data_IF_743909390635
#
_entry.id   IF_743909390635
#
_cell.length_a   1.000
_cell.length_b   1.000
_cell.length_c   1.000
_cell.angle_alpha   90.00
_cell.angle_beta   90.00
_cell.angle_gamma   90.00
#
_symmetry.space_group_name_H-M   'P 1'
#
loop_
_entity.id
_entity.type
_entity.pdbx_description
1 polymer ?
#
# COMPACT_ATOMS: atom_id res chain seq x y z
N UNK A 1 -23.04 73.54 -33.75
CA UNK A 1 -23.78 72.81 -34.19
C UNK A 1 -22.65 71.54 -34.53
N UNK A 2 -22.97 70.22 -35.15
CA UNK A 2 -22.55 69.53 -35.03
C UNK A 2 -22.08 69.14 -36.58
N UNK A 3 -21.39 69.44 -37.29
CA UNK A 3 -21.42 68.72 -39.02
C UNK A 3 -21.71 67.54 -39.09
N UNK A 4 -22.05 67.13 -40.52
CA UNK A 4 -22.36 65.55 -40.68
C UNK A 4 -20.97 64.96 -40.83
N UNK A 5 -20.05 65.56 -41.37
CA UNK A 5 -18.87 64.66 -41.36
C UNK A 5 -18.39 64.71 -39.82
N UNK A 6 -18.39 65.43 -38.83
CA UNK A 6 -18.04 65.64 -37.39
C UNK A 6 -18.81 64.27 -36.41
N UNK A 7 -20.19 64.29 -37.10
CA UNK A 7 -21.40 62.76 -36.55
C UNK A 7 -20.31 61.82 -36.96
N UNK A 8 -19.73 61.62 -38.47
CA UNK A 8 -19.58 59.97 -38.67
C UNK A 8 -17.88 59.74 -38.14
N UNK A 9 -17.74 60.97 -37.95
CA UNK A 9 -16.36 60.75 -37.17
C UNK A 9 -16.14 60.24 -35.93
N UNK A 10 -16.84 60.53 -35.08
CA UNK A 10 -17.48 60.40 -34.09
C UNK A 10 -17.62 59.14 -33.86
N UNK A 11 -18.70 58.54 -34.77
CA UNK A 11 -19.30 57.41 -34.84
C UNK A 11 -18.02 56.39 -34.89
N UNK A 12 -17.39 56.73 -35.84
CA UNK A 12 -16.35 55.59 -36.45
C UNK A 12 -15.46 55.47 -35.32
N UNK A 13 -14.74 56.84 -34.57
CA UNK A 13 -13.78 56.62 -33.36
C UNK A 13 -14.50 55.31 -32.07
N UNK A 14 -16.03 55.93 -31.60
CA UNK A 14 -16.81 54.68 -30.27
C UNK A 14 -16.39 53.45 -30.95
N UNK A 15 -16.76 53.13 -32.45
CA UNK A 15 -16.76 52.01 -32.88
C UNK A 15 -15.63 51.52 -32.68
N UNK A 16 -14.77 52.19 -33.33
CA UNK A 16 -12.93 51.54 -32.86
C UNK A 16 -12.52 50.96 -31.69
N UNK A 17 -13.01 52.36 -30.46
CA UNK A 17 -13.28 51.72 -29.13
C UNK A 17 -13.60 51.06 -28.23
N UNK A 18 -14.97 50.44 -29.19
CA UNK A 18 -15.68 49.62 -28.49
C UNK A 18 -15.68 47.67 -28.94
N UNK A 19 -14.81 48.30 -30.56
CA UNK A 19 -14.35 46.88 -30.69
C UNK A 19 -13.03 46.60 -30.21
N UNK A 20 -12.11 47.87 -29.72
CA UNK A 20 -10.67 47.38 -29.08
C UNK A 20 -11.05 46.76 -27.83
N UNK A 21 -12.04 47.56 -26.80
CA UNK A 21 -12.48 46.99 -25.18
C UNK A 21 -12.60 45.48 -25.52
N UNK A 22 -13.57 45.12 -26.58
CA UNK A 22 -14.40 43.66 -26.59
C UNK A 22 -13.48 42.62 -27.22
N UNK A 23 -12.05 43.22 -27.82
CA UNK A 23 -10.81 42.46 -28.06
C UNK A 23 -9.91 42.33 -26.83
N UNK A 24 -10.05 43.49 -25.77
CA UNK A 24 -8.94 43.37 -25.46
C UNK A 24 -9.48 42.65 -23.84
N UNK A 25 -11.15 42.53 -23.63
CA UNK A 25 -11.62 41.48 -22.36
C UNK A 25 -11.70 40.41 -23.33
N UNK A 26 -11.71 39.56 -24.23
CA UNK A 26 -11.62 38.56 -24.95
C UNK A 26 -10.31 37.79 -24.44
N UNK A 27 -9.43 38.72 -25.01
CA UNK A 27 -7.89 38.62 -24.98
C UNK A 27 -8.14 37.97 -23.43
N UNK A 28 -8.46 38.73 -22.05
CA UNK A 28 -7.80 38.73 -20.94
C UNK A 28 -8.43 37.28 -20.31
N UNK A 29 -9.97 37.36 -20.92
CA UNK A 29 -10.87 36.02 -20.25
C UNK A 29 -9.84 34.84 -20.99
N UNK A 30 -9.34 34.59 -22.11
CA UNK A 30 -8.43 33.66 -22.92
C UNK A 30 -7.09 33.36 -22.29
N UNK A 31 -6.37 34.32 -21.94
CA UNK A 31 -5.28 34.35 -20.75
C UNK A 31 -5.20 33.60 -19.62
N UNK A 32 -6.80 34.22 -18.98
CA UNK A 32 -6.66 33.32 -17.79
C UNK A 32 -7.32 32.25 -17.61
N UNK A 33 -8.62 31.44 -18.65
CA UNK A 33 -8.23 30.46 -19.14
C UNK A 33 -7.32 29.48 -19.33
N UNK A 34 -6.56 30.12 -19.50
CA UNK A 34 -5.21 29.37 -20.10
C UNK A 34 -4.37 29.12 -19.39
N UNK A 35 -3.83 29.92 -18.12
CA UNK A 35 -4.01 30.30 -17.15
C UNK A 35 -4.54 28.73 -16.32
N UNK A 36 -5.94 28.90 -16.17
CA UNK A 36 -6.25 27.73 -15.11
C UNK A 36 -5.97 26.27 -15.73
N UNK A 37 -6.29 26.08 -17.33
CA UNK A 37 -6.17 25.16 -17.65
C UNK A 37 -4.74 24.06 -17.23
N UNK A 38 -3.51 25.45 -17.26
CA UNK A 38 -1.96 25.14 -17.44
C UNK A 38 -2.00 24.71 -15.61
N UNK A 39 -2.75 25.39 -14.55
CA UNK A 39 -2.39 24.78 -13.43
C UNK A 39 -3.34 23.81 -12.59
N UNK A 40 -4.50 23.55 -13.49
CA UNK A 40 -5.37 21.88 -13.59
C UNK A 40 -4.03 21.22 -14.08
N UNK A 41 -3.59 21.17 -15.07
CA UNK A 41 -3.30 20.34 -15.52
C UNK A 41 -1.80 20.13 -14.78
N UNK A 42 -1.04 20.90 -14.00
CA UNK A 42 0.05 20.61 -13.24
C UNK A 42 -0.62 20.19 -12.04
N UNK A 43 -2.00 20.09 -11.48
CA UNK A 43 -2.13 19.55 -10.20
C UNK A 43 -2.65 18.11 -10.46
N UNK A 44 -3.02 18.04 -11.92
CA UNK A 44 -3.41 16.44 -12.10
C UNK A 44 -2.29 15.60 -12.80
N UNK A 45 -0.93 16.35 -12.80
CA UNK A 45 0.00 15.45 -13.37
C UNK A 45 0.68 15.01 -11.83
N UNK A 46 0.77 15.92 -11.31
CA UNK A 46 1.60 15.83 -9.87
C UNK A 46 0.27 14.78 -8.67
N UNK A 47 -0.67 14.72 -8.63
CA UNK A 47 -1.75 13.55 -8.36
C UNK A 47 -1.48 12.60 -9.05
N UNK A 48 -1.01 12.06 -10.32
CA UNK A 48 -0.72 10.95 -11.02
C UNK A 48 0.56 10.60 -10.53
N UNK A 49 1.83 11.55 -10.17
CA UNK A 49 2.83 11.46 -9.94
C UNK A 49 2.70 10.90 -8.28
N UNK A 50 1.83 11.59 -7.58
CA UNK A 50 1.68 10.45 -6.54
C UNK A 50 0.90 9.37 -5.91
N UNK A 51 0.23 9.53 -7.16
CA UNK A 51 -0.89 7.79 -6.92
C UNK A 51 0.59 6.98 -7.89
N UNK A 52 0.75 7.20 -8.58
CA UNK A 52 1.85 6.53 -9.18
C UNK A 52 3.46 5.46 -8.47
N UNK A 53 3.30 6.65 -7.27
CA UNK A 53 4.91 6.36 -6.02
C UNK A 53 4.10 5.42 -5.22
N UNK A 54 2.65 6.13 -4.76
CA UNK A 54 2.27 4.90 -4.14
C UNK A 54 1.54 3.90 -4.51
N UNK A 55 1.31 3.25 -5.81
CA UNK A 55 1.60 2.32 -6.38
C UNK A 55 2.71 1.17 -6.77
N UNK A 56 3.70 2.13 -7.31
CA UNK A 56 5.18 1.41 -6.77
C UNK A 56 5.43 1.05 -5.46
N UNK A 57 5.58 1.68 -4.61
CA UNK A 57 5.99 1.59 -3.62
C UNK A 57 5.06 0.46 -2.81
N UNK A 58 4.08 0.02 -3.18
CA UNK A 58 3.06 -1.14 -2.44
C UNK A 58 3.55 -2.07 -3.30
N UNK A 59 4.33 -1.96 -4.60
CA UNK A 59 4.47 -3.41 -5.30
C UNK A 59 5.51 -4.00 -4.41
N UNK A 60 6.80 -2.47 -4.39
CA UNK A 60 7.70 -3.44 -3.69
C UNK A 60 7.67 -3.72 -2.10
N UNK A 61 6.60 -3.47 -1.64
CA UNK A 61 6.00 -3.60 -0.04
C UNK A 61 5.86 -5.26 -0.35
N UNK A 62 4.95 -5.64 -1.27
CA UNK A 62 4.42 -6.90 -1.42
C UNK A 62 5.43 -8.05 -2.11
N UNK A 63 6.78 -7.23 -2.62
CA UNK A 63 7.94 -8.39 -3.05
C UNK A 63 8.73 -8.74 -1.73
N UNK A 64 8.89 -7.56 -0.99
CA UNK A 64 9.99 -7.81 0.40
C UNK A 64 8.79 -9.09 1.14
N UNK A 65 7.68 -8.81 1.27
CA UNK A 65 6.83 -9.53 2.21
C UNK A 65 6.97 -10.85 1.62
N UNK A 66 6.48 -11.11 0.15
CA UNK A 66 6.61 -12.60 -0.13
C UNK A 66 8.18 -12.91 0.16
N UNK A 67 9.53 -12.47 -0.12
CA UNK A 67 10.59 -12.34 0.38
C UNK A 67 10.50 -13.36 1.48
N UNK A 68 10.37 -12.22 2.26
CA UNK A 68 10.18 -12.47 3.56
C UNK A 68 9.52 -13.91 4.66
N UNK A 69 8.18 -14.15 3.56
CA UNK A 69 7.57 -15.32 3.92
C UNK A 69 8.01 -16.65 3.19
N UNK A 70 8.61 -16.12 1.85
CA UNK A 70 9.46 -17.39 1.51
C UNK A 70 10.86 -17.93 2.41
N UNK A 71 11.25 -16.81 3.10
CA UNK A 71 12.77 -16.88 3.91
C UNK A 71 12.09 -17.57 5.12
N UNK A 72 11.17 -17.26 5.80
CA UNK A 72 10.16 -18.00 6.83
C UNK A 72 9.97 -19.32 6.74
N UNK A 73 9.37 -19.43 5.65
CA UNK A 73 8.73 -21.04 5.30
C UNK A 73 9.31 -22.37 5.99
N UNK A 74 10.81 -22.38 5.26
CA UNK A 74 11.89 -23.26 5.95
C UNK A 74 11.52 -23.64 7.92
N UNK A 75 11.63 -22.12 7.91
CA UNK A 75 11.44 -22.21 9.93
C UNK A 75 10.47 -22.34 9.99
N UNK A 76 9.10 -22.16 9.79
CA UNK A 76 7.87 -21.82 9.79
C UNK A 76 7.40 -23.92 10.07
N UNK A 77 7.98 -24.70 9.18
CA UNK A 77 7.70 -25.88 8.89
C UNK A 77 9.01 -26.56 9.60
N UNK A 78 10.00 -26.11 10.24
CA UNK A 78 10.94 -26.67 10.97
C UNK A 78 10.21 -26.78 12.21
N UNK A 79 9.69 -25.67 13.18
CA UNK A 79 9.04 -25.67 14.23
C UNK A 79 7.68 -26.06 14.32
N UNK A 80 6.77 -26.23 13.06
CA UNK A 80 5.47 -27.85 12.90
C UNK A 80 5.94 -29.08 13.01
N UNK A 81 7.14 -29.34 12.29
CA UNK A 81 7.57 -30.54 12.87
C UNK A 81 8.21 -30.53 14.12
N UNK A 82 8.87 -29.47 14.86
CA UNK A 82 9.43 -30.42 15.93
C UNK A 82 7.80 -29.78 17.02
N UNK A 83 6.79 -29.47 16.83
CA UNK A 83 5.36 -29.29 17.49
C UNK A 83 5.05 -30.54 17.21
N UNK A 84 5.22 -30.99 15.94
CA UNK A 84 4.26 -32.69 15.52
C UNK A 84 5.23 -33.80 16.29
N UNK A 85 6.23 -33.51 16.48
CA UNK A 85 6.93 -34.75 17.33
C UNK A 85 6.98 -34.68 18.55
N UNK A 86 6.81 -33.43 19.19
CA UNK A 86 6.60 -33.62 20.59
C UNK A 86 5.12 -34.13 21.04
N UNK A 87 4.33 -33.60 20.14
CA UNK A 87 2.65 -34.41 20.53
C UNK A 87 2.41 -35.53 20.39
N UNK A 88 3.29 -36.25 19.03
CA UNK A 88 3.50 -37.87 18.63
C UNK A 88 4.10 -38.63 19.97
N UNK A 89 4.93 -38.01 20.85
CA UNK A 89 5.89 -38.52 22.24
C UNK A 89 4.99 -38.26 23.43
N UNK A 90 4.29 -37.19 23.30
CA UNK A 90 3.22 -37.08 24.31
C UNK A 90 2.00 -38.21 24.24
N UNK A 91 1.64 -38.66 23.31
CA UNK A 91 0.56 -39.35 22.92
C UNK A 91 0.99 -41.11 23.19
N UNK A 92 2.10 -41.16 22.42
CA UNK A 92 3.48 -41.99 22.90
C UNK A 92 3.11 -42.45 24.38
N UNK A 93 3.62 -41.85 24.83
CA UNK A 93 3.32 -41.80 26.85
C UNK A 93 2.36 -41.39 27.57
N UNK A 94 1.69 -40.92 27.00
CA UNK A 94 -0.32 -41.19 27.60
C UNK A 94 -0.74 -42.48 27.10
N UNK A 95 -0.30 -42.87 26.13
CA UNK A 95 -0.60 -44.46 25.98
C UNK A 95 -0.17 -45.24 27.00
N UNK A 96 1.06 -45.77 27.31
CA UNK A 96 1.73 -46.48 28.07
C UNK A 96 0.84 -46.56 29.26
N UNK A 97 0.36 -47.71 29.41
CA UNK A 97 0.48 -48.57 31.18
C UNK A 97 1.49 -48.58 31.61
N UNK A 98 1.50 -48.79 32.99
CA UNK A 98 1.90 -49.41 33.96
C UNK A 98 2.34 -50.74 33.89
N UNK A 99 3.42 -51.27 33.98
CA UNK A 99 3.72 -52.75 34.16
C UNK A 99 2.47 -53.16 35.22
N UNK A 100 2.12 -54.67 35.50
CA UNK A 100 1.09 -55.12 36.30
C UNK A 100 2.19 -55.31 37.69
N UNK A 101 2.10 -55.04 38.79
CA UNK A 101 2.53 -55.39 40.39
C UNK A 101 2.49 -53.75 40.84
N UNK A 102 4.01 -53.59 41.07
CA UNK A 102 4.23 -52.39 42.00
C UNK A 102 4.16 -51.21 41.07
N UNK A 103 3.09 -50.64 41.49
CA UNK A 103 2.47 -49.49 40.46
C UNK A 103 3.42 -47.85 40.85
N UNK A 104 4.12 -48.15 41.82
CA UNK A 104 5.36 -46.65 42.43
C UNK A 104 6.79 -47.57 41.59
N UNK A 105 7.04 -48.18 41.91
CA UNK A 105 7.92 -48.95 40.44
C UNK A 105 7.82 -48.71 39.33
N UNK A 106 6.70 -49.21 38.50
CA UNK A 106 6.39 -48.87 37.14
C UNK A 106 6.17 -47.23 36.96
N UNK A 107 5.59 -46.48 37.98
CA UNK A 107 6.01 -45.38 36.99
C UNK A 107 6.86 -44.48 37.09
N UNK A 108 7.79 -45.08 38.12
CA UNK A 108 9.14 -44.62 38.53
C UNK A 108 10.20 -45.20 37.35
N UNK A 109 9.83 -45.88 36.50
CA UNK A 109 10.80 -46.44 35.60
C UNK A 109 9.84 -45.92 33.98
N UNK A 110 8.84 -45.58 34.28
CA UNK A 110 8.40 -44.75 32.97
C UNK A 110 8.74 -43.03 32.75
N UNK A 111 8.56 -42.86 34.01
CA UNK A 111 9.26 -41.05 33.99
C UNK A 111 11.31 -41.65 33.86
N UNK A 112 11.78 -41.91 34.52
CA UNK A 112 13.35 -42.04 33.99
C UNK A 112 13.63 -42.39 32.52
N UNK A 113 12.38 -43.29 31.76
CA UNK A 113 12.86 -43.47 30.31
C UNK A 113 12.21 -42.27 29.16
N UNK A 114 10.86 -41.70 30.02
CA UNK A 114 11.08 -40.14 29.46
C UNK A 114 11.72 -39.16 29.62
N UNK A 115 12.23 -39.19 30.45
CA UNK A 115 13.98 -38.00 31.26
C UNK A 115 14.75 -38.43 30.03
N UNK A 116 15.27 -39.68 29.95
CA UNK A 116 16.08 -40.22 29.08
C UNK A 116 16.09 -39.30 27.49
N UNK A 117 14.78 -39.87 27.07
CA UNK A 117 14.85 -38.82 25.66
C UNK A 117 14.58 -37.60 25.69
N UNK A 118 14.48 -36.85 26.86
CA UNK A 118 14.94 -35.18 27.00
C UNK A 118 16.20 -34.85 27.02
N UNK A 119 17.43 -35.34 27.32
CA UNK A 119 18.69 -34.68 27.28
C UNK A 119 19.09 -35.30 25.81
N UNK A 120 19.34 -34.39 25.23
CA UNK A 120 19.62 -34.02 23.43
C UNK A 120 21.28 -33.65 23.84
N UNK A 121 21.87 -34.28 22.90
CA UNK A 121 23.60 -34.09 22.82
C UNK A 121 23.31 -32.59 22.28
#
# INVERSE_FOLDING_TARGET
>A
MITPTQAIVAALAAGNLLLGWAWLSARDDATTTRAELVSMQQQRDVALKGAQACSDATEALGAVAAQRAAEAAPARAAAAGQAAALNARADYTLSRQPAAGDSCAALQALGADWLKGRAKP
#
